data_IF_954625001019
#
_entry.id   IF_954625001019
#
_cell.length_a   1.000
_cell.length_b   1.000
_cell.length_c   1.000
_cell.angle_alpha   90.00
_cell.angle_beta   90.00
_cell.angle_gamma   90.00
#
_symmetry.space_group_name_H-M   'P 1'
#
loop_
_entity.id
_entity.type
_entity.pdbx_description
1 polymer ?
#
# COMPACT_ATOMS: atom_id res chain seq x y z
N UNK A 1 15.35 3.90 12.08
CA UNK A 1 16.06 2.79 11.39
C UNK A 1 16.47 2.13 12.30
N UNK A 2 17.26 0.81 11.39
CA UNK A 2 18.17 0.20 11.95
C UNK A 2 19.39 0.47 12.13
N UNK A 3 19.95 1.58 11.28
CA UNK A 3 21.54 2.26 10.76
C UNK A 3 22.14 2.42 11.85
N UNK A 4 22.71 2.24 12.34
CA UNK A 4 24.05 2.93 13.39
C UNK A 4 24.95 3.78 12.86
N UNK A 5 25.33 4.29 13.83
CA UNK A 5 26.35 5.52 13.72
C UNK A 5 27.63 5.32 12.99
N UNK A 6 27.70 5.93 12.08
CA UNK A 6 29.17 5.78 11.00
C UNK A 6 28.76 4.71 9.83
N UNK A 7 27.89 3.94 10.26
CA UNK A 7 26.82 3.15 8.92
C UNK A 7 26.53 3.86 7.26
N UNK A 8 27.06 3.14 6.15
CA UNK A 8 26.89 3.46 5.53
C UNK A 8 25.50 2.73 4.52
N UNK A 9 24.54 3.04 4.03
CA UNK A 9 23.65 2.27 2.77
C UNK A 9 24.40 2.31 1.50
N UNK A 10 24.96 1.21 1.15
CA UNK A 10 25.67 1.23 0.00
C UNK A 10 24.81 0.34 -1.00
N UNK A 11 24.29 -0.51 -0.40
CA UNK A 11 23.00 -0.57 -1.92
C UNK A 11 21.45 -1.35 -0.88
N UNK A 12 20.70 -1.34 -2.20
CA UNK A 12 19.72 -1.75 -1.73
C UNK A 12 19.26 -3.16 -3.09
N UNK A 13 19.04 -3.92 -2.56
CA UNK A 13 18.93 -5.64 -3.15
C UNK A 13 17.31 -5.55 -3.41
N UNK A 14 16.50 -5.46 -4.26
CA UNK A 14 14.93 -5.64 -4.67
C UNK A 14 14.78 -6.97 -5.57
N UNK A 15 14.17 -8.28 -5.23
CA UNK A 15 14.15 -9.09 -5.78
C UNK A 15 13.09 -8.83 -7.25
N UNK A 16 13.43 -9.54 -8.42
CA UNK A 16 12.73 -9.00 -9.49
C UNK A 16 11.24 -10.20 -9.26
N UNK A 17 10.31 -9.38 -10.08
CA UNK A 17 8.98 -9.97 -9.67
C UNK A 17 8.80 -11.27 -10.71
N UNK A 18 8.69 -12.19 -9.93
CA UNK A 18 7.91 -13.39 -10.42
C UNK A 18 7.01 -13.08 -11.64
N UNK A 19 6.90 -14.83 -12.49
CA UNK A 19 5.23 -14.41 -13.28
C UNK A 19 4.31 -14.43 -12.70
N UNK A 20 3.25 -13.60 -13.17
CA UNK A 20 1.72 -13.06 -12.89
C UNK A 20 2.13 -12.21 -11.57
N UNK A 21 2.72 -11.50 -11.74
CA UNK A 21 3.33 -10.30 -10.57
C UNK A 21 3.31 -9.05 -11.00
N UNK A 22 1.87 -8.26 -10.35
CA UNK A 22 2.23 -7.06 -10.77
C UNK A 22 2.27 -6.29 -9.74
N UNK A 23 3.02 -5.02 -9.51
CA UNK A 23 3.10 -3.92 -8.74
C UNK A 23 2.56 -2.59 -9.16
N UNK A 24 1.84 -2.11 -8.42
CA UNK A 24 1.70 -0.44 -8.67
C UNK A 24 1.72 -0.06 -7.13
N UNK A 25 2.17 2.00 -7.13
CA UNK A 25 1.89 2.98 -6.57
C UNK A 25 1.00 3.97 -7.01
N UNK A 26 0.31 4.18 -5.92
CA UNK A 26 -1.24 5.21 -6.08
C UNK A 26 -0.70 5.95 -5.56
N UNK A 27 -0.84 7.22 -5.45
CA UNK A 27 -0.51 8.63 -4.40
C UNK A 27 -1.63 9.65 -4.80
N UNK A 28 -2.12 10.17 -3.46
CA UNK A 28 -2.63 12.04 -3.50
C UNK A 28 -1.75 12.50 -3.15
N UNK A 29 -1.18 13.09 -4.03
CA UNK A 29 -0.07 14.41 -3.75
C UNK A 29 -0.50 15.51 -3.43
N UNK A 30 0.59 16.02 -2.74
CA UNK A 30 0.25 17.67 -2.47
C UNK A 30 0.14 18.58 -3.88
N UNK A 31 -0.39 18.98 -4.20
CA UNK A 31 -0.36 20.06 -5.65
C UNK A 31 1.30 20.46 -6.06
N UNK A 32 1.77 21.51 -4.66
CA UNK A 32 2.96 22.21 -5.25
C UNK A 32 4.30 21.45 -4.81
N UNK A 33 4.38 20.29 -4.06
CA UNK A 33 5.65 19.95 -3.67
C UNK A 33 5.50 18.69 -4.18
N UNK A 34 4.47 17.94 -4.75
CA UNK A 34 4.33 17.01 -4.79
C UNK A 34 4.50 15.21 -3.99
N UNK A 35 4.43 15.62 -2.47
CA UNK A 35 4.77 14.29 -1.96
C UNK A 35 3.35 13.87 -1.56
N UNK A 36 3.71 12.66 -1.16
CA UNK A 36 2.21 11.85 -1.28
C UNK A 36 1.46 12.01 0.26
N UNK A 37 0.99 13.34 0.41
CA UNK A 37 -0.24 13.19 1.53
C UNK A 37 -0.68 11.64 1.88
N UNK A 38 -1.12 10.73 0.99
CA UNK A 38 -1.33 9.46 1.11
C UNK A 38 -0.80 8.73 -0.25
N UNK A 39 0.04 7.86 0.21
CA UNK A 39 0.48 6.61 -0.72
C UNK A 39 0.52 5.59 -0.60
N UNK A 40 0.01 4.47 -1.42
CA UNK A 40 0.06 3.23 -0.67
C UNK A 40 0.58 2.86 -2.40
N UNK A 41 1.36 1.40 -1.89
CA UNK A 41 2.13 0.24 -2.42
C UNK A 41 1.45 -0.93 -2.66
N UNK A 42 1.45 -1.39 -3.62
CA UNK A 42 0.58 -2.78 -3.85
C UNK A 42 1.74 -3.57 -4.77
N UNK A 43 1.98 -4.74 -4.35
CA UNK A 43 2.30 -6.17 -4.98
C UNK A 43 1.47 -7.11 -5.59
N UNK A 44 1.34 -7.82 -6.24
CA UNK A 44 0.34 -8.99 -6.40
C UNK A 44 0.81 -10.10 -7.05
N UNK A 45 0.63 -10.91 -6.91
CA UNK A 45 0.27 -12.25 -7.73
C UNK A 45 -0.44 -13.07 -7.70
N UNK A 46 -0.93 -13.62 -8.57
CA UNK A 46 -2.71 -14.25 -9.43
C UNK A 46 -1.98 -15.61 -9.59
N UNK A 47 -2.84 -16.66 -8.81
CA UNK A 47 -3.01 -17.70 -9.26
C UNK A 47 -4.24 -18.61 -9.61
N UNK A 48 -4.74 -19.13 -10.89
CA UNK A 48 -6.04 -19.25 -10.85
C UNK A 48 -6.88 -18.90 -10.87
N UNK A 49 -7.26 -17.09 -10.72
CA UNK A 49 -8.00 -16.15 -10.55
C UNK A 49 -7.67 -15.82 -9.11
N UNK A 50 -7.11 -16.69 -8.30
CA UNK A 50 -7.22 -16.10 -6.32
C UNK A 50 -5.89 -15.33 -6.45
N UNK A 51 -5.67 -14.53 -5.69
CA UNK A 51 -4.24 -13.92 -4.63
C UNK A 51 -3.74 -14.81 -3.87
N UNK A 52 -2.59 -14.93 -4.86
CA UNK A 52 -1.51 -16.30 -4.39
C UNK A 52 -0.78 -15.54 -3.17
N UNK A 53 0.03 -14.19 -3.60
CA UNK A 53 0.68 -13.47 -2.05
C UNK A 53 0.10 -11.94 -3.11
N UNK A 54 0.11 -11.30 -1.85
CA UNK A 54 -0.19 -10.01 -1.83
C UNK A 54 0.65 -9.07 -0.36
N UNK A 55 1.40 -7.58 -0.83
CA UNK A 55 2.12 -7.20 -0.32
C UNK A 55 1.54 -5.70 -0.64
N UNK A 56 1.42 -5.04 0.74
CA UNK A 56 0.52 -3.85 0.93
C UNK A 56 1.32 -2.91 1.62
N UNK A 57 1.89 -1.80 1.43
CA UNK A 57 2.37 -0.81 2.66
C UNK A 57 1.78 0.75 1.89
N UNK A 58 1.30 1.22 2.95
CA UNK A 58 0.91 2.84 2.89
C UNK A 58 2.10 3.75 3.78
N UNK A 59 1.97 5.20 3.24
CA UNK A 59 3.13 6.09 3.39
C UNK A 59 2.50 7.13 3.03
N UNK A 60 2.99 8.72 4.17
CA UNK A 60 2.32 9.96 3.85
C UNK A 60 1.42 10.46 4.71
N UNK A 61 0.85 9.08 5.74
CA UNK A 61 -0.54 8.83 6.45
C UNK A 61 0.03 9.02 8.06
N UNK A 62 0.87 7.84 8.25
CA UNK A 62 1.74 7.74 9.72
C UNK A 62 3.31 8.28 9.66
N UNK A 63 3.86 8.62 10.90
CA UNK A 63 4.86 8.88 10.89
C UNK A 63 5.75 7.99 10.08
N UNK A 64 6.05 6.86 10.10
CA UNK A 64 6.85 5.77 9.45
C UNK A 64 5.80 4.91 8.19
N UNK A 65 6.50 4.46 7.07
CA UNK A 65 5.74 3.57 6.24
C UNK A 65 4.99 2.67 7.04
N UNK A 66 3.94 1.66 7.02
CA UNK A 66 3.25 1.03 7.11
C UNK A 66 2.51 -0.15 6.76
N UNK A 67 3.36 -1.25 7.43
CA UNK A 67 3.17 -2.44 6.04
C UNK A 67 1.29 -2.76 6.58
N UNK A 68 0.80 -2.82 5.31
CA UNK A 68 -0.97 -2.99 5.69
C UNK A 68 -1.58 -4.31 5.61
N UNK A 69 -0.67 -5.05 6.89
CA UNK A 69 -0.74 -6.84 6.98
C UNK A 69 -2.19 -7.25 7.02
N UNK A 70 -3.62 -6.29 7.88
CA UNK A 70 -4.69 -6.71 7.73
C UNK A 70 -5.72 -6.75 6.03
N UNK A 71 -4.80 -6.00 5.19
CA UNK A 71 -5.15 -5.94 3.90
C UNK A 71 -4.45 -7.23 3.22
N UNK A 72 -3.83 -7.37 3.47
CA UNK A 72 -2.80 -9.11 2.40
C UNK A 72 -3.80 -10.20 3.10
N UNK A 73 -3.73 -9.75 4.29
CA UNK A 73 -4.92 -11.50 4.90
C UNK A 73 -6.21 -11.20 4.72
N UNK A 74 -6.45 -10.43 4.28
CA UNK A 74 -8.25 -10.44 3.89
C UNK A 74 -8.04 -10.83 2.72
N UNK A 75 -7.07 -10.44 1.49
CA UNK A 75 -7.17 -10.70 0.27
C UNK A 75 -6.24 -12.39 0.05
N UNK A 76 -5.52 -13.08 0.87
CA UNK A 76 -4.93 -14.22 1.12
C UNK A 76 -5.57 -15.55 0.48
N UNK A 77 -5.69 -15.68 -0.55
CA UNK A 77 -6.77 -17.01 -1.42
C UNK A 77 -8.15 -16.54 -1.79
N UNK A 78 -8.12 -15.35 -1.63
CA UNK A 78 -9.60 -14.94 -2.14
C UNK A 78 -9.49 -14.98 -3.80
N UNK A 79 -10.45 -14.81 -4.48
CA UNK A 79 -10.77 -14.48 -6.08
C UNK A 79 -10.79 -13.41 -5.93
N UNK A 80 -10.12 -13.20 -7.48
CA UNK A 80 -9.81 -11.27 -7.58
C UNK A 80 -10.56 -10.85 -8.28
N UNK A 81 -11.61 -10.24 -7.78
CA UNK A 81 -12.72 -9.93 -7.82
C UNK A 81 -12.65 -7.89 -7.25
N UNK A 82 -13.35 -6.96 -8.13
CA UNK A 82 -13.80 -6.20 -7.81
C UNK A 82 -14.07 -5.85 -5.90
N UNK A 83 -15.76 -6.88 -5.89
CA UNK A 83 -15.57 -6.43 -4.66
C UNK A 83 -15.07 -6.70 -3.32
N UNK A 84 -14.13 -8.01 -3.77
CA UNK A 84 -13.09 -8.55 -2.71
C UNK A 84 -11.92 -7.58 -2.68
N UNK A 85 -11.30 -6.90 -3.57
CA UNK A 85 -10.84 -6.04 -3.70
C UNK A 85 -10.91 -4.69 -2.90
N UNK A 86 -12.27 -4.37 -3.02
CA UNK A 86 -13.27 -3.17 -1.96
C UNK A 86 -13.16 -3.43 -0.47
N UNK A 87 -13.48 -4.75 -0.10
CA UNK A 87 -13.94 -4.91 1.14
C UNK A 87 -12.51 -5.04 1.98
N UNK A 88 -11.33 -5.81 1.29
CA UNK A 88 -10.08 -6.01 1.77
C UNK A 88 -9.39 -4.30 1.91
N UNK A 89 -9.24 -3.33 1.28
CA UNK A 89 -8.74 -2.19 0.96
C UNK A 89 -9.27 -1.49 2.52
N UNK A 90 -10.41 -1.74 2.56
CA UNK A 90 -11.01 -1.07 4.21
C UNK A 90 -10.53 -1.47 5.21
N UNK A 91 -9.70 -2.84 5.11
CA UNK A 91 -8.93 -3.59 6.39
C UNK A 91 -7.27 -2.30 6.78
N UNK A 92 -7.04 -1.61 5.61
CA UNK A 92 -6.14 -0.72 5.94
C UNK A 92 -6.35 -0.06 7.34
N UNK A 93 -7.42 0.56 7.85
CA UNK A 93 -7.69 1.19 9.00
C UNK A 93 -7.12 0.65 10.08
N UNK A 94 -7.31 -1.17 10.21
CA UNK A 94 -6.81 -1.71 11.85
C UNK A 94 -5.19 -1.41 11.79
N UNK A 95 -4.37 -1.41 10.76
CA UNK A 95 -3.01 -0.87 10.67
C UNK A 95 -2.41 0.44 10.89
N UNK A 96 -3.75 1.33 10.95
CA UNK A 96 -2.87 2.62 10.43
C UNK A 96 -2.97 3.43 12.06
N UNK A 97 -3.22 2.49 13.32
CA UNK A 97 -3.42 3.19 14.63
C UNK A 97 -3.80 4.50 15.00
N UNK A 98 -3.53 4.99 15.76
CA UNK A 98 -3.63 6.35 16.60
C UNK A 98 -2.81 7.43 16.02
N UNK A 99 -2.10 7.36 15.75
CA UNK A 99 -1.06 8.43 15.36
C UNK A 99 -1.20 8.74 13.45
N UNK A 100 -2.11 9.10 13.03
CA UNK A 100 -2.63 9.24 11.65
C UNK A 100 -2.10 10.96 11.53
N UNK A 101 -1.08 11.36 10.85
CA UNK A 101 -1.05 12.73 10.59
C UNK A 101 -2.15 13.75 10.45
N UNK A 102 -1.94 14.67 10.43
CA UNK A 102 -2.46 15.80 10.42
C UNK A 102 -2.06 17.18 10.36
N UNK A 103 -1.87 17.76 9.21
CA UNK A 103 -1.77 19.36 8.70
C UNK A 103 -2.17 20.14 8.17
N UNK A 104 -1.78 21.27 7.16
CA UNK A 104 -2.47 22.42 6.80
C UNK A 104 -2.88 21.85 4.78
N UNK A 105 -2.39 20.59 5.14
CA UNK A 105 -2.59 20.24 3.50
C UNK A 105 -3.82 19.12 3.77
N UNK A 106 -4.09 18.77 4.31
CA UNK A 106 -5.02 17.07 5.13
C UNK A 106 -5.10 17.09 6.29
N UNK A 107 -6.30 17.06 6.97
CA UNK A 107 -6.68 16.60 8.15
C UNK A 107 -6.16 15.05 8.37
N UNK A 108 -6.14 14.88 9.44
CA UNK A 108 -6.41 13.46 9.81
C UNK A 108 -7.59 12.23 9.24
N UNK A 109 -8.66 12.99 10.08
CA UNK A 109 -9.63 12.51 9.11
C UNK A 109 -9.62 12.29 7.60
N UNK A 110 -9.65 13.22 6.95
CA UNK A 110 -9.25 13.13 5.83
C UNK A 110 -8.48 11.88 5.14
N UNK A 111 -7.10 11.77 5.58
CA UNK A 111 -5.98 11.13 5.36
C UNK A 111 -6.72 9.62 5.77
N UNK A 112 -7.64 8.95 7.10
CA UNK A 112 -8.27 8.07 6.92
C UNK A 112 -9.08 8.10 5.99
N UNK A 113 -9.84 8.75 5.60
CA UNK A 113 -10.75 8.10 4.14
C UNK A 113 -10.07 8.22 3.43
N UNK A 114 -8.68 8.63 2.64
CA UNK A 114 -8.52 8.32 1.72
C UNK A 114 -7.43 6.99 1.74
N UNK A 115 -6.72 6.67 2.75
CA UNK A 115 -5.89 5.26 2.84
C UNK A 115 -7.03 4.06 1.81
N UNK A 116 -8.36 3.73 2.26
CA UNK A 116 -8.92 3.08 1.58
C UNK A 116 -8.78 2.76 -0.16
N UNK A 117 -9.08 4.02 -0.27
CA UNK A 117 -9.13 4.74 -1.75
C UNK A 117 -8.07 4.57 -2.38
N UNK A 118 -6.89 4.97 -1.88
CA UNK A 118 -5.54 4.52 -2.61
C UNK A 118 -5.35 3.16 -2.03
N UNK A 119 -5.06 2.35 -1.04
CA UNK A 119 -4.93 0.80 -1.25
C UNK A 119 -5.85 0.36 -2.20
N UNK A 120 -7.12 0.92 -2.84
CA UNK A 120 -7.90 -0.36 -3.40
C UNK A 120 -7.38 0.31 -5.03
N UNK A 121 -7.08 1.42 -5.08
CA UNK A 121 -6.32 1.75 -6.46
C UNK A 121 -4.94 1.23 -7.11
N UNK A 122 -4.15 1.03 -5.88
CA UNK A 122 -3.13 0.41 -5.89
C UNK A 122 -3.09 -1.07 -6.42
N UNK A 123 -4.03 -1.59 -5.65
CA UNK A 123 -4.07 -2.94 -5.96
C UNK A 123 -4.77 -3.58 -7.09
N UNK A 124 -6.07 -2.89 -7.73
CA UNK A 124 -6.60 -2.37 -9.19
C UNK A 124 -5.61 -2.65 -9.98
N UNK A 125 -4.34 -1.85 -10.49
CA UNK A 125 -3.76 -1.72 -11.13
C UNK A 125 -2.62 -2.73 -10.94
N UNK A 126 -2.10 -3.11 -9.66
CA UNK A 126 -1.23 -4.28 -9.92
C UNK A 126 -2.22 -5.45 -10.00
N UNK A 127 -3.43 -5.76 -10.16
CA UNK A 127 -4.03 -6.48 -10.54
C UNK A 127 -4.02 -7.00 -11.69
N UNK A 128 -4.00 -5.56 -12.95
CA UNK A 128 -4.27 -5.24 -14.08
C UNK A 128 -2.86 -5.70 -14.86
N UNK A 129 -1.76 -5.41 -13.93
CA UNK A 129 -0.47 -5.78 -14.37
C UNK A 129 0.16 -7.39 -14.06
N UNK A 130 -0.35 -8.47 -13.29
CA UNK A 130 -0.37 -9.09 -12.93
C UNK A 130 -0.76 -10.57 -14.45
N UNK A 131 0.06 -10.25 -15.24
CA UNK A 131 0.32 -11.07 -16.37
C UNK A 131 0.82 -12.29 -16.38
#
# INVERSE_FOLDING_TARGET
>A
TALQEGELLVRVSVPVEGPHTGSAYAKLHNPASRYAMVGAAATVTVNGGKFREVGVAVGGLTPKATRASAVEAALAGQDVTAETIVAAAAAVADDLGDEVMGDIHASEAYRRQMAPVFVRRALETAVSRAS
#
